data_IF_532100328213
#
_entry.id   IF_532100328213
#
_cell.length_a   1.000
_cell.length_b   1.000
_cell.length_c   1.000
_cell.angle_alpha   90.00
_cell.angle_beta   90.00
_cell.angle_gamma   90.00
#
_symmetry.space_group_name_H-M   'P 1'
#
loop_
_entity.id
_entity.type
_entity.pdbx_description
1 polymer ?
#
# COMPACT_ATOMS: atom_id res chain seq x y z
N UNK A 1 57.69 18.51 -26.25
CA UNK A 1 58.05 17.85 -27.30
C UNK A 1 56.72 18.41 -28.31
N UNK A 2 57.19 18.95 -29.55
CA UNK A 2 57.11 18.50 -30.59
C UNK A 2 55.54 18.34 -31.33
N UNK A 3 54.85 19.46 -32.13
CA UNK A 3 54.49 19.55 -33.11
C UNK A 3 53.66 18.49 -34.32
N UNK A 4 52.81 18.78 -35.14
CA UNK A 4 52.30 20.15 -35.91
C UNK A 4 51.00 19.35 -36.92
N UNK A 5 51.14 20.90 -38.11
CA UNK A 5 50.15 20.25 -39.12
C UNK A 5 49.18 19.48 -39.65
N UNK A 6 48.34 19.81 -40.37
CA UNK A 6 48.27 21.02 -41.95
C UNK A 6 47.11 20.26 -42.30
N UNK A 7 45.51 21.04 -42.34
CA UNK A 7 45.66 22.49 -43.75
C UNK A 7 44.71 21.85 -44.97
N UNK A 8 43.74 22.73 -45.57
CA UNK A 8 43.50 22.78 -46.84
C UNK A 8 42.21 22.01 -47.50
N UNK A 9 41.10 22.49 -47.69
CA UNK A 9 40.37 23.03 -48.61
C UNK A 9 40.65 22.53 -50.46
N UNK A 10 40.43 22.07 -51.42
CA UNK A 10 39.60 23.33 -51.98
C UNK A 10 38.17 23.38 -53.02
N UNK A 11 37.32 25.03 -53.43
CA UNK A 11 36.23 25.60 -53.68
C UNK A 11 36.33 24.86 -55.05
N UNK A 12 34.69 24.42 -55.71
CA UNK A 12 35.02 24.72 -57.84
C UNK A 12 33.57 25.68 -57.56
N UNK A 13 33.08 26.80 -58.03
CA UNK A 13 31.81 27.26 -58.84
C UNK A 13 31.65 26.80 -60.30
N UNK A 14 30.69 26.77 -60.89
CA UNK A 14 30.09 26.77 -62.46
C UNK A 14 28.55 27.47 -62.34
N UNK A 15 28.65 28.71 -63.66
CA UNK A 15 27.19 29.08 -63.59
C UNK A 15 27.14 28.51 -64.91
N UNK A 16 25.90 29.14 -65.33
CA UNK A 16 25.09 29.85 -66.50
C UNK A 16 24.11 29.55 -67.63
N UNK A 17 23.01 29.80 -67.16
CA UNK A 17 22.56 30.23 -68.23
C UNK A 17 21.51 29.88 -69.50
N UNK A 18 20.19 29.96 -69.87
CA UNK A 18 19.90 29.56 -70.93
C UNK A 18 17.85 29.50 -71.38
N UNK A 19 17.18 30.30 -71.03
CA UNK A 19 15.69 30.38 -71.96
C UNK A 19 16.14 30.45 -73.18
N UNK A 20 15.40 31.12 -74.47
CA UNK A 20 13.92 29.91 -74.55
C UNK A 20 14.15 29.88 -76.53
N UNK A 21 13.36 29.50 -77.22
CA UNK A 21 11.87 30.49 -77.72
C UNK A 21 10.73 29.37 -77.56
N UNK A 22 9.76 30.46 -78.09
CA UNK A 22 8.15 30.83 -78.57
C UNK A 22 8.06 29.97 -79.97
N UNK A 23 7.24 29.54 -80.88
CA UNK A 23 6.43 30.30 -81.72
C UNK A 23 4.88 29.43 -82.28
N UNK A 24 4.16 30.03 -82.30
CA UNK A 24 2.59 29.64 -83.33
C UNK A 24 2.57 28.55 -83.97
N UNK A 25 1.52 27.76 -84.39
CA UNK A 25 0.52 27.61 -84.96
C UNK A 25 -1.05 27.18 -84.92
N UNK A 26 -1.92 28.07 -85.28
CA UNK A 26 -3.24 27.90 -85.48
C UNK A 26 -3.42 27.21 -86.54
N UNK A 27 -4.74 25.98 -86.76
CA UNK A 27 -4.81 25.55 -87.33
C UNK A 27 -6.57 24.84 -86.99
N UNK A 28 -7.53 25.80 -87.73
CA UNK A 28 -8.87 25.01 -87.55
C UNK A 28 -9.64 23.35 -88.68
N UNK A 29 -9.88 22.50 -87.97
CA UNK A 29 -10.29 21.32 -88.55
C UNK A 29 -11.43 20.88 -87.64
N UNK A 30 -13.33 21.69 -88.45
CA UNK A 30 -14.32 20.88 -87.86
C UNK A 30 -13.84 19.40 -88.01
N UNK A 31 -14.09 18.04 -87.18
CA UNK A 31 -14.58 16.50 -87.52
C UNK A 31 -15.64 16.61 -86.69
N UNK A 32 -16.63 15.66 -87.75
CA UNK A 32 -18.33 15.27 -87.16
C UNK A 32 -18.51 14.40 -86.51
N UNK A 33 -19.92 14.55 -85.81
CA UNK A 33 -19.87 13.91 -84.15
C UNK A 33 -20.53 12.39 -84.48
N UNK A 34 -19.70 11.54 -84.14
CA UNK A 34 -20.10 10.31 -84.11
C UNK A 34 -21.03 9.43 -82.33
N UNK A 35 -22.12 9.36 -82.28
CA UNK A 35 -23.19 9.54 -81.37
C UNK A 35 -22.93 7.81 -80.93
N UNK A 36 -21.76 7.30 -79.98
CA UNK A 36 -21.93 6.18 -80.10
C UNK A 36 -20.64 5.76 -78.95
N UNK A 37 -19.87 6.80 -78.02
CA UNK A 37 -19.29 6.73 -77.00
C UNK A 37 -20.21 7.30 -75.41
N UNK A 38 -21.39 8.50 -75.75
CA UNK A 38 -21.74 9.16 -75.02
C UNK A 38 -22.18 8.30 -73.51
N UNK A 39 -23.01 6.99 -74.04
CA UNK A 39 -23.79 6.09 -72.92
C UNK A 39 -22.38 5.28 -71.88
N UNK A 40 -21.33 5.41 -72.52
CA UNK A 40 -20.77 3.91 -72.09
C UNK A 40 -19.92 4.83 -70.25
N UNK A 41 -19.26 6.12 -70.86
CA UNK A 41 -18.47 7.21 -69.99
C UNK A 41 -19.37 7.77 -68.38
N UNK A 42 -20.78 7.65 -68.72
CA UNK A 42 -21.79 7.73 -67.38
C UNK A 42 -21.52 6.95 -66.71
N UNK A 43 -21.41 5.86 -66.90
CA UNK A 43 -21.85 4.77 -65.82
C UNK A 43 -20.23 4.30 -64.86
N UNK A 44 -19.27 4.75 -65.90
CA UNK A 44 -18.00 4.73 -65.01
C UNK A 44 -17.40 6.07 -64.24
N UNK A 45 -18.04 7.30 -64.72
CA UNK A 45 -18.11 8.09 -63.91
C UNK A 45 -18.61 8.40 -62.48
N UNK A 46 -19.61 7.51 -62.43
CA UNK A 46 -20.74 7.95 -61.29
C UNK A 46 -20.06 6.25 -59.78
N UNK A 47 -19.50 5.10 -60.92
CA UNK A 47 -18.93 4.27 -59.74
C UNK A 47 -17.40 4.92 -59.58
N UNK A 48 -16.97 5.53 -60.27
CA UNK A 48 -15.23 5.98 -59.43
C UNK A 48 -15.88 7.36 -58.28
N UNK A 49 -16.84 8.28 -58.39
CA UNK A 49 -17.21 8.98 -57.48
C UNK A 49 -17.90 8.48 -56.48
N UNK A 50 -18.29 7.47 -56.16
CA UNK A 50 -19.03 6.37 -55.34
C UNK A 50 -18.11 5.77 -54.56
N UNK A 51 -17.25 5.42 -55.45
CA UNK A 51 -15.83 4.35 -54.80
C UNK A 51 -15.09 5.57 -54.27
N UNK A 52 -14.84 6.75 -54.51
CA UNK A 52 -13.93 8.11 -53.84
C UNK A 52 -15.09 8.64 -52.82
N UNK A 53 -16.31 8.82 -52.72
CA UNK A 53 -16.85 9.14 -51.18
C UNK A 53 -16.86 8.15 -50.32
N UNK A 54 -17.24 7.21 -50.58
CA UNK A 54 -17.40 5.79 -50.28
C UNK A 54 -15.79 5.60 -49.09
N UNK A 55 -14.30 5.79 -50.00
CA UNK A 55 -13.54 5.90 -49.60
C UNK A 55 -13.08 7.17 -48.85
N UNK A 56 -13.58 8.52 -48.43
CA UNK A 56 -13.51 9.58 -47.72
C UNK A 56 -14.22 9.48 -46.50
N UNK A 57 -15.53 8.44 -46.21
CA UNK A 57 -16.18 8.39 -45.24
C UNK A 57 -15.58 6.89 -44.25
N UNK A 58 -14.45 6.17 -44.73
CA UNK A 58 -13.22 5.04 -43.89
C UNK A 58 -12.29 5.95 -44.06
N UNK A 59 -12.00 7.42 -44.18
CA UNK A 59 -10.63 7.79 -43.72
C UNK A 59 -10.45 9.27 -42.75
N UNK A 60 -11.97 9.07 -41.61
CA UNK A 60 -11.75 9.31 -40.50
C UNK A 60 -12.36 9.00 -39.11
N UNK A 61 -11.71 7.74 -39.05
CA UNK A 61 -12.09 7.07 -38.04
C UNK A 61 -10.75 8.39 -36.99
N UNK A 62 -10.65 9.05 -36.47
CA UNK A 62 -9.58 9.69 -35.60
C UNK A 62 -9.64 8.76 -34.31
N UNK A 63 -8.53 8.54 -33.97
CA UNK A 63 -8.25 7.69 -32.77
C UNK A 63 -9.03 8.63 -31.75
N UNK A 64 -10.32 8.15 -31.02
CA UNK A 64 -10.32 9.05 -29.87
C UNK A 64 -9.73 8.15 -28.93
N UNK A 65 -8.23 9.59 -28.10
CA UNK A 65 -7.88 8.62 -27.23
C UNK A 65 -8.57 8.81 -26.10
N UNK A 66 -9.36 7.86 -25.65
CA UNK A 66 -9.66 7.64 -24.11
C UNK A 66 -8.69 8.54 -23.37
N UNK A 67 -9.13 9.39 -22.62
CA UNK A 67 -8.88 9.84 -21.62
C UNK A 67 -8.15 8.94 -20.53
N UNK A 68 -7.29 9.01 -19.70
CA UNK A 68 -7.25 7.72 -18.90
C UNK A 68 -7.94 7.96 -17.52
N UNK A 69 -8.75 7.13 -17.18
CA UNK A 69 -9.85 7.32 -15.94
C UNK A 69 -8.85 7.83 -14.27
N UNK A 70 -9.95 8.63 -14.05
CA UNK A 70 -8.90 8.94 -12.49
C UNK A 70 -8.63 7.76 -11.66
N UNK A 71 -7.44 7.30 -11.18
CA UNK A 71 -7.40 6.57 -10.17
C UNK A 71 -6.46 7.15 -9.28
N UNK A 72 -6.88 6.32 -7.95
CA UNK A 72 -6.68 6.59 -6.52
C UNK A 72 -5.78 5.46 -5.73
N UNK A 73 -5.06 6.14 -5.18
CA UNK A 73 -4.07 4.82 -4.58
C UNK A 73 -3.20 5.61 -3.24
N UNK A 74 -3.16 4.75 -2.65
CA UNK A 74 -2.39 5.49 -1.20
C UNK A 74 -1.08 4.83 -1.01
N UNK A 75 -0.26 5.90 -0.11
CA UNK A 75 0.80 4.99 -0.12
C UNK A 75 1.72 5.74 1.62
N UNK A 76 1.90 4.79 2.63
CA UNK A 76 2.47 5.25 3.48
C UNK A 76 4.26 5.37 3.98
N UNK A 77 4.14 6.21 4.72
CA UNK A 77 5.61 7.01 5.08
C UNK A 77 6.27 5.76 5.44
N UNK A 78 5.78 4.54 6.10
CA UNK A 78 6.66 3.55 6.68
C UNK A 78 5.68 2.23 7.57
N UNK A 79 6.15 1.18 6.67
CA UNK A 79 5.14 0.07 7.22
C UNK A 79 5.23 -0.75 9.04
N UNK A 80 6.39 -0.40 9.37
CA UNK A 80 6.97 -0.37 10.90
C UNK A 80 7.65 0.78 11.39
N UNK A 81 7.47 1.26 12.84
CA UNK A 81 7.63 1.98 13.63
C UNK A 81 7.57 1.48 14.98
N UNK A 82 9.08 2.00 15.91
CA UNK A 82 8.97 1.86 17.36
C UNK A 82 8.29 3.41 18.11
N UNK A 83 8.01 4.36 17.24
CA UNK A 83 7.50 5.47 17.77
C UNK A 83 5.42 5.69 17.50
N UNK A 84 5.41 4.79 16.79
CA UNK A 84 4.08 4.02 16.40
C UNK A 84 3.01 5.21 15.40
N UNK A 85 3.86 5.94 15.09
CA UNK A 85 3.34 6.89 13.96
C UNK A 85 3.76 6.97 12.62
N UNK A 86 2.86 6.95 11.95
CA UNK A 86 2.99 7.16 10.13
C UNK A 86 1.96 7.84 9.42
N UNK A 87 2.43 7.93 8.67
CA UNK A 87 1.29 9.00 7.55
C UNK A 87 0.82 7.82 6.10
N UNK A 88 -0.41 8.06 6.09
CA UNK A 88 -0.69 7.36 4.79
C UNK A 88 -0.95 8.86 3.74
N UNK A 89 -0.50 8.87 2.72
CA UNK A 89 -0.41 9.69 1.67
C UNK A 89 -1.51 9.72 0.83
N UNK A 90 -2.75 10.20 0.30
CA UNK A 90 -3.52 10.01 -0.58
C UNK A 90 -2.66 10.33 -2.18
N UNK A 91 -3.07 9.35 -2.83
CA UNK A 91 -2.42 10.23 -4.74
C UNK A 91 -3.65 9.91 -5.47
N UNK A 92 -3.54 11.17 -6.02
CA UNK A 92 -4.60 11.17 -7.48
C UNK A 92 -4.12 10.87 -8.89
N UNK A 93 -4.23 10.01 -9.78
CA UNK A 93 -3.48 10.02 -10.91
C UNK A 93 -4.40 10.65 -12.11
N UNK A 94 -4.61 11.16 -12.82
CA UNK A 94 -5.02 11.71 -14.57
C UNK A 94 -6.34 12.50 -13.41
N UNK A 95 -5.86 13.00 -12.46
CA UNK A 95 -7.11 13.92 -11.97
C UNK A 95 -7.67 14.62 -13.25
N UNK A 96 -8.77 15.27 -13.48
CA UNK A 96 -9.43 16.02 -14.41
C UNK A 96 -9.63 17.42 -13.77
N UNK A 97 -9.72 17.50 -12.49
CA UNK A 97 -10.57 18.47 -11.60
C UNK A 97 -11.25 18.37 -10.46
N UNK A 98 -10.34 18.89 -9.69
CA UNK A 98 -10.22 18.47 -8.18
C UNK A 98 -10.30 20.00 -6.81
N UNK A 99 -11.62 20.07 -7.04
CA UNK A 99 -12.16 21.40 -6.37
C UNK A 99 -12.70 21.50 -4.97
N UNK A 100 -12.84 20.47 -4.63
CA UNK A 100 -13.06 19.79 -3.69
C UNK A 100 -12.92 18.20 -2.81
N UNK A 101 -12.59 17.44 -2.02
CA UNK A 101 -13.11 16.07 -1.70
C UNK A 101 -13.90 16.03 -0.38
N UNK A 102 -14.01 14.87 -0.06
CA UNK A 102 -14.79 14.17 0.87
C UNK A 102 -13.67 12.67 1.16
N UNK A 103 -12.96 12.09 1.69
CA UNK A 103 -12.39 11.17 2.19
C UNK A 103 -12.57 10.39 3.11
N UNK A 104 -13.08 9.11 3.21
CA UNK A 104 -13.15 8.52 4.39
C UNK A 104 -12.40 6.96 4.42
N UNK A 105 -12.00 7.08 5.53
CA UNK A 105 -11.05 5.57 6.19
C UNK A 105 -11.45 4.91 7.50
N UNK A 106 -11.80 3.91 6.79
CA UNK A 106 -12.07 2.66 8.38
C UNK A 106 -10.57 2.68 9.04
N UNK A 107 -10.64 2.42 10.08
CA UNK A 107 -9.24 1.55 11.05
C UNK A 107 -10.51 1.22 12.50
N UNK A 108 -9.19 0.31 13.18
CA UNK A 108 -9.43 -0.07 14.80
C UNK A 108 -9.32 1.36 15.64
N UNK A 109 -9.97 2.00 16.40
CA UNK A 109 -10.18 3.38 17.45
C UNK A 109 -9.08 2.48 18.45
N UNK A 110 -9.60 1.38 19.07
CA UNK A 110 -8.85 0.96 20.04
C UNK A 110 -7.05 0.85 19.69
N UNK A 111 -6.78 0.26 18.51
CA UNK A 111 -5.39 0.64 17.97
C UNK A 111 -4.81 1.89 17.71
N UNK A 112 -5.32 2.39 17.00
CA UNK A 112 -5.15 3.86 16.59
C UNK A 112 -5.40 5.07 16.84
N UNK A 113 -5.33 6.54 16.66
CA UNK A 113 -5.37 7.10 16.96
C UNK A 113 -5.20 8.51 15.70
N UNK A 114 -5.57 9.24 15.30
CA UNK A 114 -5.54 10.40 14.52
C UNK A 114 -5.54 11.67 14.78
N UNK A 115 -4.06 11.81 14.72
CA UNK A 115 -3.27 13.06 15.28
C UNK A 115 -3.95 14.09 14.30
N UNK A 116 -3.07 13.84 13.01
CA UNK A 116 -3.52 15.50 12.10
C UNK A 116 -3.93 14.67 10.58
N UNK A 117 -4.39 15.52 9.85
CA UNK A 117 -4.74 15.59 8.37
C UNK A 117 -3.89 16.97 8.01
N UNK A 118 -3.68 16.66 6.38
CA UNK A 118 -3.18 17.79 6.15
C UNK A 118 -3.20 17.78 4.47
N UNK A 119 -3.05 18.88 3.67
CA UNK A 119 -3.08 19.28 1.92
C UNK A 119 -2.23 20.12 1.55
N UNK A 120 -1.24 20.00 0.74
CA UNK A 120 -0.46 21.28 0.04
C UNK A 120 -1.87 21.68 -0.65
N UNK A 121 -2.76 21.61 -1.22
CA UNK A 121 -3.95 22.25 -1.98
C UNK A 121 -3.91 23.20 -1.67
N UNK A 122 -4.13 24.50 -2.11
CA UNK A 122 -5.00 25.81 -1.20
C UNK A 122 -6.12 25.84 -1.08
N UNK A 123 -6.59 26.14 0.03
CA UNK A 123 -8.58 25.99 0.55
C UNK A 123 -8.15 25.98 1.77
N UNK A 124 -9.61 25.72 2.55
CA UNK A 124 -9.89 24.99 3.69
C UNK A 124 -9.82 23.43 3.81
N UNK A 125 -9.34 23.33 4.27
CA UNK A 125 -9.70 21.42 5.51
C UNK A 125 -10.49 22.11 6.07
N UNK A 126 -11.29 20.93 6.46
CA UNK A 126 -11.69 20.33 8.31
C UNK A 126 -10.92 19.60 8.66
N UNK A 127 -10.90 20.16 10.24
CA UNK A 127 -9.98 18.73 11.34
C UNK A 127 -10.78 17.49 11.16
N UNK A 128 -10.24 15.95 11.24
CA UNK A 128 -10.37 15.43 10.94
C UNK A 128 -11.32 14.63 11.88
N UNK A 129 -12.78 14.30 11.28
CA UNK A 129 -14.05 13.88 12.00
C UNK A 129 -13.89 12.39 12.65
N UNK A 130 -13.54 11.97 13.68
CA UNK A 130 -13.35 10.74 13.94
C UNK A 130 -14.88 10.28 14.68
N UNK A 131 -15.54 9.02 14.18
CA UNK A 131 -16.65 8.61 14.42
C UNK A 131 -17.06 7.38 13.74
N UNK A 132 -17.53 6.29 15.12
CA UNK A 132 -17.49 4.91 14.73
C UNK A 132 -16.90 4.05 13.82
N UNK A 133 -15.04 4.49 14.37
CA UNK A 133 -14.41 3.36 13.76
C UNK A 133 -13.76 3.73 12.26
N UNK A 134 -14.39 5.25 12.17
CA UNK A 134 -14.64 5.89 10.34
C UNK A 134 -13.77 7.33 10.74
N UNK A 135 -12.46 7.85 10.09
CA UNK A 135 -12.20 9.06 10.03
C UNK A 135 -12.47 9.73 9.11
N UNK A 136 -12.92 10.92 8.80
CA UNK A 136 -13.67 11.57 7.32
C UNK A 136 -12.35 12.86 7.34
N UNK A 137 -12.21 12.71 6.48
CA UNK A 137 -11.71 14.13 5.84
C UNK A 137 -11.69 15.17 4.94
N UNK A 138 -11.73 16.31 4.61
CA UNK A 138 -12.33 17.11 3.92
C UNK A 138 -12.09 18.57 3.67
N UNK A 139 -11.44 18.45 2.00
CA UNK A 139 -10.66 19.72 1.85
C UNK A 139 -11.77 20.74 0.61
N UNK A 140 -12.08 22.07 0.57
CA UNK A 140 -11.99 22.54 -0.52
C UNK A 140 -11.33 23.41 -1.00
N UNK A 141 -10.99 24.21 -2.12
CA UNK A 141 -10.32 25.13 -2.47
C UNK A 141 -11.49 26.10 -2.51
N UNK A 142 -11.39 27.73 -2.57
CA UNK A 142 -12.01 28.90 -2.18
C UNK A 142 -11.67 29.52 -3.38
N UNK A 143 -12.99 30.61 -3.43
CA UNK A 143 -13.46 31.05 -4.94
C UNK A 143 -13.75 30.63 -6.07
N UNK A 144 -13.67 31.46 -7.38
CA UNK A 144 -13.79 30.75 -8.38
C UNK A 144 -12.37 30.81 -9.44
N UNK A 145 -11.91 29.68 -8.89
CA UNK A 145 -10.77 29.23 -9.79
C UNK A 145 -11.05 27.28 -9.89
N UNK A 146 -10.37 26.98 -11.05
CA UNK A 146 -10.29 25.59 -11.53
C UNK A 146 -9.80 24.92 -10.58
N UNK A 147 -9.90 23.37 -10.23
CA UNK A 147 -9.25 22.50 -9.84
C UNK A 147 -8.66 22.24 -10.23
N UNK A 148 -7.28 21.19 -9.28
CA UNK A 148 -6.24 20.72 -9.46
C UNK A 148 -6.20 19.39 -10.96
N UNK A 149 -5.44 19.25 -11.65
CA UNK A 149 -5.41 18.56 -12.67
C UNK A 149 -4.30 17.29 -12.43
N UNK A 150 -4.54 16.37 -13.20
CA UNK A 150 -2.71 15.54 -13.36
C UNK A 150 -2.45 14.61 -12.14
N UNK A 151 -1.50 14.24 -12.00
CA UNK A 151 -1.09 13.49 -10.82
C UNK A 151 -0.89 14.03 -9.65
N UNK A 152 -1.35 14.24 -7.92
CA UNK A 152 -0.84 14.73 -7.62
C UNK A 152 -1.27 14.06 -6.05
N UNK A 153 -0.67 14.29 -4.89
CA UNK A 153 -0.54 14.17 -3.57
C UNK A 153 -1.80 15.20 -2.89
N UNK A 154 -2.89 13.61 -2.70
CA UNK A 154 -4.40 14.67 -2.08
C UNK A 154 -4.35 15.23 -1.13
N UNK A 155 -3.96 14.86 -0.35
CA UNK A 155 -3.75 15.09 1.15
C UNK A 155 -2.99 13.69 2.06
N UNK A 156 -2.78 14.21 3.27
CA UNK A 156 -2.48 13.02 3.74
C UNK A 156 -3.25 13.21 5.12
N UNK A 157 -2.59 12.12 5.99
CA UNK A 157 -3.47 11.68 7.47
C UNK A 157 -2.55 10.85 8.33
N UNK A 158 -2.28 11.24 10.11
CA UNK A 158 -1.22 11.17 10.19
C UNK A 158 -1.81 10.02 11.42
N UNK A 159 -1.58 9.04 11.63
CA UNK A 159 -2.13 8.23 12.91
C UNK A 159 -1.21 8.09 13.86
N UNK A 160 -1.13 7.50 15.08
CA UNK A 160 -0.51 6.59 16.31
C UNK A 160 -1.41 5.78 16.37
N UNK A 161 -0.13 4.57 16.94
CA UNK A 161 -0.46 3.65 16.98
C UNK A 161 -0.17 3.49 18.51
N UNK A 162 -1.83 3.18 19.52
CA UNK A 162 -1.37 2.83 20.92
C UNK A 162 -0.84 1.98 21.66
N UNK A 163 -0.94 0.70 20.81
CA UNK A 163 -0.17 0.04 21.29
C UNK A 163 0.98 -0.86 20.19
N UNK A 164 1.44 -1.90 21.08
CA UNK A 164 2.84 -2.25 19.63
C UNK A 164 1.79 -3.56 19.32
N UNK A 165 2.29 -3.85 17.86
CA UNK A 165 1.65 -5.02 17.57
C UNK A 165 1.06 -4.23 16.19
N UNK A 166 0.13 -5.08 15.38
CA UNK A 166 -0.20 -4.80 13.67
C UNK A 166 -1.68 -4.50 14.00
N UNK A 167 -2.05 -3.20 12.91
CA UNK A 167 -3.16 -2.37 12.56
C UNK A 167 -3.45 -2.21 11.04
N UNK A 168 -4.71 -1.52 11.14
CA UNK A 168 -4.81 -1.46 9.31
C UNK A 168 -5.57 -0.41 9.43
N UNK A 169 -5.39 0.17 8.41
CA UNK A 169 -6.16 1.32 7.53
C UNK A 169 -6.59 1.45 6.40
N UNK A 170 -7.91 1.15 5.98
CA UNK A 170 -8.46 1.05 4.55
C UNK A 170 -9.38 2.32 4.19
N UNK A 171 -8.97 2.91 3.09
CA UNK A 171 -9.63 4.23 2.39
C UNK A 171 -11.13 3.24 2.06
N UNK A 172 -11.97 3.88 2.04
CA UNK A 172 -13.60 3.42 1.86
C UNK A 172 -14.13 3.99 1.31
N UNK A 173 -13.96 5.48 1.00
CA UNK A 173 -14.57 6.54 -0.01
C UNK A 173 -13.59 7.82 -0.07
N UNK A 174 -14.13 7.64 -1.25
CA UNK A 174 -13.34 9.58 -1.35
C UNK A 174 -14.73 9.94 -2.63
N UNK A 175 -15.13 11.09 -2.14
CA UNK A 175 -16.13 12.16 -2.81
C UNK A 175 -15.01 13.35 -3.36
N UNK A 176 -15.17 13.41 -4.77
CA UNK A 176 -14.95 14.39 -5.42
C UNK A 176 -15.47 15.36 -6.06
N UNK A 177 -15.14 16.84 -6.15
CA UNK A 177 -16.32 17.17 -6.68
C UNK A 177 -15.34 18.43 -7.57
N UNK A 178 -15.84 19.04 -8.56
CA UNK A 178 -14.86 19.64 -9.71
C UNK A 178 -15.48 21.30 -9.19
N UNK A 179 -14.58 22.01 -10.44
CA UNK A 179 -15.03 23.66 -9.84
C UNK A 179 -16.37 23.71 -10.44
N UNK A 180 -16.95 23.00 -11.31
CA UNK A 180 -19.10 23.31 -11.60
C UNK A 180 -19.37 22.48 -10.42
N UNK A 181 -19.18 22.22 -9.27
CA UNK A 181 -19.93 21.69 -8.25
C UNK A 181 -20.33 20.21 -8.95
N UNK A 182 -20.41 19.89 -9.82
CA UNK A 182 -20.38 18.42 -10.05
C UNK A 182 -19.56 17.22 -8.90
N UNK A 183 -20.71 16.34 -8.34
CA UNK A 183 -19.59 15.61 -7.41
C UNK A 183 -19.68 13.86 -8.05
N UNK A 184 -18.50 13.23 -7.85
CA UNK A 184 -18.42 11.72 -7.89
C UNK A 184 -17.62 11.03 -6.78
N UNK A 185 -18.11 10.11 -6.73
CA UNK A 185 -18.12 9.46 -5.32
C UNK A 185 -16.92 7.68 -6.31
N UNK A 186 -15.71 7.39 -5.49
CA UNK A 186 -15.04 6.62 -5.76
C UNK A 186 -14.78 5.69 -4.88
N UNK A 187 -14.16 4.20 -4.61
CA UNK A 187 -14.14 3.22 -3.71
C UNK A 187 -12.75 2.76 -3.97
N UNK A 188 -11.57 3.41 -3.43
CA UNK A 188 -10.52 2.95 -4.06
C UNK A 188 -10.16 1.61 -3.56
N UNK A 189 -10.83 1.61 -2.24
CA UNK A 189 -10.93 0.19 -1.49
C UNK A 189 -9.14 -0.51 -1.46
N UNK A 190 -8.58 0.52 -0.92
CA UNK A 190 -7.33 0.19 -0.68
C UNK A 190 -6.81 0.08 0.73
N UNK A 191 -5.77 -0.61 1.24
CA UNK A 191 -5.38 -1.09 2.02
C UNK A 191 -4.23 -0.46 2.52
N UNK A 192 -3.42 -0.25 3.94
CA UNK A 192 -2.04 -0.10 4.74
C UNK A 192 -2.23 -0.95 5.55
N UNK A 193 -0.96 -1.90 5.63
CA UNK A 193 -0.91 -2.39 6.83
C UNK A 193 0.60 -1.37 7.84
N UNK A 194 0.24 -1.53 9.18
CA UNK A 194 1.34 -0.88 10.21
C UNK A 194 1.49 -1.82 11.24
N UNK A 195 2.98 -1.94 11.59
CA UNK A 195 3.47 -2.39 12.38
C UNK A 195 3.72 -1.55 13.61
N UNK A 196 3.49 -1.12 14.91
CA UNK A 196 4.30 -0.84 16.01
C UNK A 196 5.16 -1.35 16.45
N UNK A 197 6.11 -1.52 16.52
CA UNK A 197 7.30 -2.48 17.46
C UNK A 197 7.26 -2.22 18.76
N UNK A 198 8.56 -2.70 19.63
CA UNK A 198 9.19 -2.12 21.19
C UNK A 198 10.68 -1.51 20.43
N UNK A 199 10.89 -0.39 20.82
CA UNK A 199 12.13 0.46 20.60
C UNK A 199 13.12 -0.65 20.41
N UNK A 200 12.95 -1.25 21.81
CA UNK A 200 14.33 -2.10 21.85
C UNK A 200 14.82 -3.17 21.20
N UNK A 201 13.40 -3.74 20.18
CA UNK A 201 13.75 -4.51 19.07
C UNK A 201 14.19 -3.75 18.16
N UNK A 202 14.51 -2.91 17.96
CA UNK A 202 14.94 -2.37 16.85
C UNK A 202 16.47 -2.54 16.16
N UNK A 203 16.14 -3.18 15.24
CA UNK A 203 18.08 -4.13 14.86
C UNK A 203 17.65 -5.29 15.34
N UNK A 204 17.24 -5.74 16.58
CA UNK A 204 17.43 -6.83 17.15
C UNK A 204 17.26 -8.36 16.31
N UNK A 205 17.99 -9.02 16.70
CA UNK A 205 17.59 -10.72 16.09
C UNK A 205 16.61 -11.52 16.40
N UNK A 206 16.03 -11.48 17.54
CA UNK A 206 15.10 -12.09 17.76
C UNK A 206 13.31 -11.12 17.46
N UNK A 207 13.84 -9.98 16.92
CA UNK A 207 12.76 -8.99 17.09
C UNK A 207 11.15 -9.79 16.12
N UNK A 208 11.78 -10.89 14.93
CA UNK A 208 10.65 -11.32 14.15
C UNK A 208 9.74 -12.16 14.84
N UNK A 209 10.49 -13.24 15.89
CA UNK A 209 9.98 -13.97 16.29
C UNK A 209 8.90 -13.51 17.47
N UNK A 210 9.68 -12.61 18.40
CA UNK A 210 9.07 -11.54 19.31
C UNK A 210 7.96 -11.23 19.02
N UNK A 211 7.58 -10.39 17.63
CA UNK A 211 6.87 -9.71 16.86
C UNK A 211 5.43 -10.77 16.39
N UNK A 212 5.50 -12.14 16.51
CA UNK A 212 4.91 -12.94 15.67
C UNK A 212 4.41 -13.42 16.94
N UNK A 213 4.99 -13.61 18.27
CA UNK A 213 4.46 -13.99 19.88
C UNK A 213 3.90 -13.30 20.10
N UNK A 214 3.98 -11.85 20.06
CA UNK A 214 3.16 -10.78 20.48
C UNK A 214 1.49 -10.65 19.82
N UNK A 215 1.74 -10.73 18.63
CA UNK A 215 0.54 -11.14 17.70
C UNK A 215 -0.43 -12.54 17.58
N UNK A 216 0.18 -13.13 18.50
CA UNK A 216 -0.65 -14.54 18.74
C UNK A 216 -0.85 -14.35 20.03
N UNK A 217 -0.87 -13.07 21.01
CA UNK A 217 -1.05 -12.95 22.10
C UNK A 217 -0.40 -14.06 23.18
N UNK A 218 0.78 -14.56 22.78
CA UNK A 218 2.08 -15.20 23.67
C UNK A 218 2.18 -14.61 24.75
N UNK A 219 3.42 -13.57 24.13
CA UNK A 219 3.99 -12.31 24.91
C UNK A 219 3.91 -11.30 25.01
N UNK A 220 3.64 -10.57 25.83
CA UNK A 220 3.20 -9.05 26.02
C UNK A 220 4.72 -8.33 26.29
N UNK A 221 5.17 -7.19 26.02
CA UNK A 221 6.21 -6.52 26.43
C UNK A 221 5.66 -5.91 28.23
N UNK A 222 7.02 -5.42 28.56
CA UNK A 222 7.09 -5.23 29.96
C UNK A 222 6.40 -3.77 29.93
N UNK A 223 6.46 -2.65 28.84
CA UNK A 223 5.69 -1.54 28.92
C UNK A 223 4.71 -1.80 27.80
N UNK A 224 4.64 -0.28 27.60
CA UNK A 224 4.05 0.01 25.92
C UNK A 224 4.93 0.62 24.57
N UNK A 225 6.50 0.53 25.20
CA UNK A 225 7.38 0.65 24.39
C UNK A 225 8.79 -0.25 24.55
N UNK A 226 8.93 -1.01 25.74
CA UNK A 226 9.92 -1.99 25.73
C UNK A 226 9.56 -3.35 25.76
N UNK A 227 10.49 -4.62 25.30
CA UNK A 227 9.85 -6.10 25.38
C UNK A 227 11.36 -6.16 26.14
N UNK A 228 11.98 -5.75 26.89
CA UNK A 228 13.55 -6.34 27.51
C UNK A 228 14.23 -8.00 26.88
N UNK A 229 14.47 -7.92 25.49
CA UNK A 229 14.38 -8.89 24.87
C UNK A 229 15.88 -9.76 25.49
N UNK A 230 17.04 -9.31 26.36
CA UNK A 230 18.48 -9.44 26.01
C UNK A 230 18.27 -9.85 27.87
N UNK A 231 16.96 -9.50 28.53
CA UNK A 231 16.91 -9.98 29.98
C UNK A 231 16.66 -11.42 30.23
N UNK A 232 17.41 -12.14 31.11
CA UNK A 232 17.20 -13.17 32.24
C UNK A 232 15.40 -13.29 32.05
N UNK A 233 15.09 -14.80 32.17
CA UNK A 233 13.66 -14.79 31.72
C UNK A 233 13.50 -16.09 33.41
N UNK A 234 12.78 -16.15 34.04
CA UNK A 234 12.40 -16.67 35.21
C UNK A 234 11.63 -17.90 35.31
N UNK A 235 11.56 -18.92 35.20
CA UNK A 235 10.51 -19.90 35.47
C UNK A 235 9.38 -19.90 35.38
N UNK A 236 9.07 -18.93 36.00
CA UNK A 236 7.55 -18.25 36.00
C UNK A 236 6.87 -17.95 34.86
N UNK A 237 7.65 -16.91 33.94
CA UNK A 237 7.81 -16.54 33.07
C UNK A 237 7.68 -17.84 31.87
N UNK A 238 8.70 -18.37 31.72
CA UNK A 238 8.53 -19.29 31.15
C UNK A 238 7.62 -20.55 30.96
N UNK A 239 7.05 -20.76 32.12
CA UNK A 239 6.04 -21.66 32.23
C UNK A 239 4.81 -21.02 31.67
N UNK A 240 4.63 -19.24 31.63
CA UNK A 240 3.48 -18.74 31.22
C UNK A 240 3.16 -18.82 29.62
N UNK A 241 4.69 -18.42 29.58
CA UNK A 241 4.64 -18.42 27.79
C UNK A 241 4.22 -19.78 27.38
N UNK A 242 4.79 -21.06 27.72
CA UNK A 242 4.02 -22.42 27.54
C UNK A 242 2.88 -22.72 27.41
N UNK A 243 2.19 -22.38 28.70
CA UNK A 243 1.20 -22.43 29.26
C UNK A 243 -0.01 -21.34 28.23
N UNK A 244 0.29 -20.19 27.73
CA UNK A 244 -0.68 -19.34 26.71
C UNK A 244 -0.15 -20.27 25.74
N UNK A 245 0.87 -20.38 24.87
CA UNK A 245 1.17 -20.85 23.78
C UNK A 245 0.46 -22.09 23.06
N UNK A 246 0.54 -23.04 23.82
CA UNK A 246 -0.46 -24.57 24.21
C UNK A 246 -1.91 -24.13 24.23
N UNK A 247 -2.33 -23.05 24.68
CA UNK A 247 -3.77 -22.61 25.36
C UNK A 247 -4.52 -23.83 26.74
N UNK A 248 -3.42 -23.78 27.55
CA UNK A 248 -3.67 -25.06 28.33
C UNK A 248 -4.69 -24.81 29.33
N UNK A 249 -5.77 -25.92 28.97
CA UNK A 249 -7.25 -25.72 29.71
C UNK A 249 -6.78 -25.56 31.34
N UNK A 250 -7.74 -25.08 31.71
CA UNK A 250 -7.76 -25.42 33.97
C UNK A 250 -8.27 -26.70 33.64
N UNK A 251 -7.35 -27.30 34.52
CA UNK A 251 -7.59 -28.64 35.20
C UNK A 251 -7.53 -27.56 36.76
N UNK A 252 -8.65 -28.90 37.14
CA UNK A 252 -8.75 -28.04 38.55
C UNK A 252 -7.73 -29.32 39.71
N UNK A 253 -6.39 -29.19 39.06
CA UNK A 253 -5.34 -29.82 40.16
C UNK A 253 -4.89 -28.61 41.00
N UNK A 254 -4.93 -28.94 42.26
CA UNK A 254 -4.55 -28.56 43.52
C UNK A 254 -2.83 -28.13 43.39
N UNK A 255 -2.54 -26.61 43.55
CA UNK A 255 -1.38 -26.38 43.49
C UNK A 255 -0.73 -27.25 44.63
N UNK A 256 0.35 -28.38 43.69
CA UNK A 256 1.62 -28.38 45.12
C UNK A 256 2.64 -28.00 45.17
N UNK A 257 2.94 -26.97 44.89
CA UNK A 257 3.96 -25.81 45.12
C UNK A 257 3.59 -25.05 46.59
N UNK A 258 4.38 -24.43 47.25
CA UNK A 258 3.78 -23.90 48.77
C UNK A 258 4.71 -22.18 48.37
N UNK A 259 5.60 -22.64 47.43
CA UNK A 259 6.27 -21.02 47.02
C UNK A 259 5.11 -20.31 45.87
N UNK A 260 4.63 -20.97 45.30
CA UNK A 260 3.18 -20.20 43.97
C UNK A 260 1.82 -19.74 45.28
N UNK A 261 2.32 -18.73 45.27
CA UNK A 261 1.34 -17.57 46.09
C UNK A 261 -0.10 -17.64 45.55
N UNK A 262 -1.10 -18.22 45.97
CA UNK A 262 -2.39 -17.64 45.31
C UNK A 262 -2.35 -16.22 45.24
N UNK A 263 -3.35 -16.20 43.73
CA UNK A 263 -3.51 -14.51 43.30
C UNK A 263 -1.96 -14.24 42.71
N UNK A 264 -1.14 -14.74 42.90
CA UNK A 264 0.29 -14.55 41.96
C UNK A 264 -0.55 -14.42 40.16
N UNK A 265 0.10 -13.95 39.44
CA UNK A 265 -0.03 -13.68 38.09
C UNK A 265 0.15 -15.15 37.38
N UNK A 266 1.37 -15.77 37.78
CA UNK A 266 1.48 -16.89 37.47
C UNK A 266 0.97 -18.21 37.88
N UNK A 267 0.34 -18.11 39.43
CA UNK A 267 -0.41 -19.56 39.78
C UNK A 267 -1.20 -20.04 38.78
N UNK A 268 -2.13 -19.69 37.92
CA UNK A 268 -2.76 -20.28 37.22
C UNK A 268 -1.95 -21.24 35.69
N UNK A 269 -1.19 -20.59 35.09
CA UNK A 269 -0.32 -20.89 33.95
C UNK A 269 0.84 -22.11 34.74
N UNK A 270 1.28 -22.05 35.98
CA UNK A 270 2.28 -22.64 36.60
C UNK A 270 1.28 -24.17 37.07
N UNK A 271 0.30 -24.33 37.20
CA UNK A 271 -0.79 -25.14 38.15
C UNK A 271 -1.01 -25.97 36.31
N UNK A 272 -1.49 -24.97 35.61
CA UNK A 272 -2.14 -25.98 34.29
C UNK A 272 -0.80 -26.69 33.55
N UNK A 273 0.50 -26.15 32.94
CA UNK A 273 1.71 -26.93 33.25
C UNK A 273 1.77 -27.93 34.01
N UNK A 274 1.79 -27.66 35.05
CA UNK A 274 1.83 -28.60 35.76
C UNK A 274 1.22 -30.12 35.95
N UNK A 275 -0.14 -29.82 35.86
CA UNK A 275 -1.64 -30.51 35.51
C UNK A 275 -1.29 -31.53 34.20
N UNK A 276 -0.70 -30.37 32.94
CA UNK A 276 -0.02 -31.09 31.42
C UNK A 276 1.55 -31.93 31.75
N UNK A 277 1.62 -31.76 33.05
CA UNK A 277 3.09 -32.85 33.07
C UNK A 277 4.31 -32.22 32.36
N UNK A 278 4.15 -30.64 32.07
CA UNK A 278 5.08 -29.92 31.43
C UNK A 278 6.48 -29.18 31.97
N UNK A 279 5.66 -29.31 33.56
CA UNK A 279 6.87 -28.71 34.17
C UNK A 279 6.90 -29.71 35.78
N UNK A 280 7.97 -29.63 36.26
CA UNK A 280 8.14 -30.03 37.44
C UNK A 280 8.46 -29.19 38.30
N UNK A 281 8.98 -29.15 39.85
CA UNK A 281 9.50 -28.28 40.39
C UNK A 281 10.83 -28.76 40.84
N UNK A 282 11.27 -27.54 41.47
CA UNK A 282 12.95 -27.92 41.92
C UNK A 282 13.03 -28.93 42.75
N UNK A 283 11.44 -29.05 43.88
CA UNK A 283 11.88 -29.99 45.29
C UNK A 283 10.16 -30.75 44.87
N UNK A 284 10.07 -31.63 45.27
CA UNK A 284 8.34 -32.19 45.89
C UNK A 284 7.23 -31.29 46.18
N UNK A 285 7.34 -29.65 46.71
CA UNK A 285 6.43 -28.99 47.15
C UNK A 285 7.27 -27.70 47.16
N UNK A 286 8.20 -27.52 45.78
CA UNK A 286 8.87 -25.92 45.44
C UNK A 286 8.87 -25.92 43.87
N UNK A 287 8.60 -24.53 43.32
CA UNK A 287 8.67 -24.08 41.99
C UNK A 287 9.79 -23.57 41.81
N UNK A 288 10.27 -22.93 42.52
CA UNK A 288 11.22 -21.42 42.56
C UNK A 288 10.76 -20.62 41.19
N UNK A 289 9.74 -19.94 41.42
CA UNK A 289 8.84 -19.25 40.40
C UNK A 289 9.87 -17.86 40.04
N UNK A 290 10.85 -17.39 40.93
CA UNK A 290 11.60 -15.90 40.29
C UNK A 290 12.88 -16.65 40.12
N UNK A 291 13.53 -18.05 40.08
CA UNK A 291 14.37 -18.45 39.62
C UNK A 291 14.74 -18.11 37.97
N UNK A 292 15.87 -17.64 37.70
CA UNK A 292 16.31 -17.78 36.32
C UNK A 292 16.40 -19.33 35.50
N UNK A 293 15.54 -19.06 34.80
CA UNK A 293 15.64 -20.79 34.39
C UNK A 293 16.53 -20.83 33.29
N UNK A 294 17.37 -22.14 33.35
CA UNK A 294 18.79 -22.74 32.76
C UNK A 294 17.74 -23.22 31.25
N UNK A 295 19.03 -23.24 30.45
CA UNK A 295 18.93 -23.46 28.71
C UNK A 295 18.51 -25.10 28.57
N UNK A 296 19.10 -25.75 30.22
CA UNK A 296 18.50 -27.36 30.09
C UNK A 296 17.21 -27.21 30.73
N UNK A 297 16.57 -26.42 31.93
CA UNK A 297 15.37 -26.60 32.29
C UNK A 297 14.28 -26.15 31.81
N UNK A 298 14.85 -25.35 29.87
CA UNK A 298 14.24 -24.55 29.20
C UNK A 298 13.65 -25.88 28.14
N UNK A 299 14.69 -26.58 27.30
CA UNK A 299 14.93 -27.22 27.04
C UNK A 299 13.66 -28.65 27.13
N UNK A 300 14.12 -29.17 28.20
CA UNK A 300 12.97 -30.51 28.41
C UNK A 300 11.80 -30.02 29.22
N UNK A 301 11.50 -28.70 29.47
CA UNK A 301 9.86 -28.47 29.64
C UNK A 301 9.31 -28.21 28.04
N UNK A 302 10.47 -27.62 26.76
CA UNK A 302 10.02 -27.50 25.24
C UNK A 302 9.74 -29.23 25.20
N UNK A 303 10.41 -29.81 25.73
CA UNK A 303 10.07 -31.22 25.14
C UNK A 303 9.02 -32.17 25.87
N UNK A 304 8.93 -31.96 26.98
CA UNK A 304 7.76 -32.32 27.29
C UNK A 304 6.33 -31.23 26.99
N UNK A 305 6.46 -29.99 26.27
CA UNK A 305 5.15 -29.22 25.70
C UNK A 305 5.14 -29.86 24.92
N UNK A 306 5.67 -30.30 23.79
CA UNK A 306 6.03 -31.10 22.51
C UNK A 306 5.36 -32.19 22.49
N UNK A 307 5.25 -32.95 23.13
CA UNK A 307 4.66 -34.12 23.81
C UNK A 307 3.86 -34.02 23.58
N UNK A 308 3.19 -33.59 24.73
CA UNK A 308 1.80 -32.75 25.12
C UNK A 308 0.92 -32.57 23.89
N UNK A 309 1.57 -31.34 23.12
CA UNK A 309 0.92 -31.14 21.77
C UNK A 309 1.08 -32.23 20.48
N UNK A 310 1.61 -33.56 20.38
CA UNK A 310 1.37 -34.20 19.79
C UNK A 310 0.88 -34.93 19.86
N UNK A 311 0.33 -35.30 21.28
CA UNK A 311 -0.63 -36.59 22.11
C UNK A 311 0.58 -37.66 22.46
N UNK A 312 1.66 -37.29 22.08
CA UNK A 312 2.94 -38.50 22.57
C UNK A 312 3.29 -38.03 24.16
N UNK A 313 2.32 -39.50 25.04
CA UNK A 313 3.19 -39.46 26.15
C UNK A 313 4.61 -39.68 26.92
N UNK A 314 5.26 -38.87 26.75
CA UNK A 314 6.56 -39.05 27.33
C UNK A 314 6.46 -39.58 28.48
N UNK A 315 7.65 -41.10 28.19
CA UNK A 315 7.66 -42.46 29.07
C UNK A 315 9.26 -41.11 29.37
N UNK A 316 8.48 -40.65 31.11
CA UNK A 316 9.81 -41.30 32.05
C UNK A 316 10.58 -42.02 32.68
#
# INVERSE_FOLDING_TARGET
MKTSCSARQPIRNMSLDGEPPHSDCNKNQRIIWNKRGWIIMKRKTILVTLVCNLCLSLALSAPAFAEDASKFVMTTSDNESSTGQFTITLKGQNIQDLFAYEAKFSFDANKLEVVKADTKIPGFSISPLVKNNEVTIAHTKVGNVDGEKGDLDIGTITFKAKKVGSTNVKWTSLKIVDHNLRSQVFTPNESSDFNKIFSDLAGHWAKSDIMLMVSKNIVEGMDDDHFAPDTNVTRAQFATLISKALNLKDDNVQNPFTDVASGSWYESPVKKAYAAGIINGVSDSNFAPEKNITREEMTAMLMRAKAQSTGTKWKT
#
